data_IF_913725201569
#
_entry.id   IF_913725201569
#
_cell.length_a   1.000
_cell.length_b   1.000
_cell.length_c   1.000
_cell.angle_alpha   90.00
_cell.angle_beta   90.00
_cell.angle_gamma   90.00
#
_symmetry.space_group_name_H-M   'P 1'
#
loop_
_entity.id
_entity.type
_entity.pdbx_description
1 polymer ?
#
# COMPACT_ATOMS: atom_id res chain seq x y z
N UNK A 1 5.15 14.08 -16.16
CA UNK A 1 4.58 14.28 -14.72
C UNK A 1 3.19 13.73 -14.55
N UNK A 2 3.21 12.34 -14.00
CA UNK A 2 2.38 11.21 -14.12
C UNK A 2 1.93 11.24 -12.28
N UNK A 3 0.46 12.12 -11.40
CA UNK A 3 0.94 11.71 -10.12
C UNK A 3 -0.52 11.01 -10.22
N UNK A 4 -0.19 10.08 -8.52
CA UNK A 4 -1.98 9.89 -8.18
C UNK A 4 -2.15 8.23 -9.55
N UNK A 5 -1.16 7.12 -9.83
CA UNK A 5 -2.04 6.15 -10.67
C UNK A 5 -2.16 5.00 -10.02
N UNK A 6 -3.13 4.77 -9.69
CA UNK A 6 -3.57 3.81 -9.29
C UNK A 6 -3.80 2.18 -10.35
N UNK A 7 -3.80 0.92 -9.75
CA UNK A 7 -4.15 -0.11 -10.74
C UNK A 7 -5.11 0.14 -10.85
N UNK A 8 -5.96 -0.04 -12.39
CA UNK A 8 -7.64 -0.08 -12.71
C UNK A 8 -8.17 -0.59 -11.89
N UNK A 9 -7.98 -1.84 -11.28
CA UNK A 9 -8.68 -2.75 -10.50
C UNK A 9 -8.87 -2.26 -8.87
N UNK A 10 -8.33 -0.65 -8.54
CA UNK A 10 -8.13 -0.34 -7.14
C UNK A 10 -9.16 0.57 -7.28
N UNK A 11 -10.23 0.72 -6.33
CA UNK A 11 -10.66 2.13 -6.02
C UNK A 11 -10.58 2.71 -4.98
N UNK A 12 -11.10 4.09 -4.46
CA UNK A 12 -10.65 4.71 -3.18
C UNK A 12 -10.50 6.31 -3.47
N UNK A 13 -9.98 6.98 -2.66
CA UNK A 13 -10.04 8.46 -2.71
C UNK A 13 -8.43 8.84 -3.82
N UNK A 14 -8.63 9.36 -4.61
CA UNK A 14 -8.79 9.94 -5.79
C UNK A 14 -8.42 11.20 -5.75
N UNK A 15 -7.26 12.55 -5.14
CA UNK A 15 -7.04 14.05 -5.45
C UNK A 15 -7.39 14.32 -6.61
N UNK A 16 -8.25 14.90 -7.35
CA UNK A 16 -8.58 15.89 -8.25
C UNK A 16 -8.57 16.90 -8.19
N UNK A 17 -7.14 17.66 -8.83
CA UNK A 17 -7.18 19.30 -8.68
C UNK A 17 -7.42 19.77 -10.23
N UNK A 18 -7.98 21.57 -10.18
CA UNK A 18 -8.40 21.65 -11.45
C UNK A 18 -8.05 23.36 -11.36
N UNK A 19 -7.26 23.36 -12.70
CA UNK A 19 -6.81 24.72 -13.20
C UNK A 19 -5.86 25.45 -12.07
N UNK A 20 -5.83 26.53 -11.49
CA UNK A 20 -5.02 27.13 -10.52
C UNK A 20 -4.30 25.78 -9.40
N UNK A 21 -5.79 25.25 -8.75
CA UNK A 21 -5.65 24.32 -7.76
C UNK A 21 -4.18 22.95 -8.08
N UNK A 22 -3.75 22.57 -9.06
CA UNK A 22 -2.78 21.61 -9.24
C UNK A 22 -1.55 21.96 -8.94
N UNK A 23 -1.38 23.27 -8.50
CA UNK A 23 -0.49 23.57 -7.79
C UNK A 23 0.24 22.58 -6.19
N UNK A 24 -1.21 22.25 -6.01
CA UNK A 24 -1.18 22.25 -4.55
C UNK A 24 -1.15 20.38 -4.24
N UNK A 25 -1.04 20.19 -5.67
CA UNK A 25 -0.81 18.23 -5.67
C UNK A 25 0.42 17.56 -5.28
N UNK A 26 1.19 18.86 -5.73
CA UNK A 26 2.80 18.08 -4.78
C UNK A 26 2.68 18.33 -3.59
N UNK A 27 1.91 18.94 -2.55
CA UNK A 27 1.80 18.87 -1.22
C UNK A 27 1.12 17.15 -0.61
N UNK A 28 0.15 16.56 -1.47
CA UNK A 28 -0.93 16.04 -1.27
C UNK A 28 -0.22 14.57 -1.50
N UNK A 29 0.51 14.47 -2.72
CA UNK A 29 1.19 13.18 -3.29
C UNK A 29 2.21 12.85 -2.20
N UNK A 30 3.05 13.25 -1.11
CA UNK A 30 3.79 13.01 -0.91
C UNK A 30 3.31 12.70 0.58
N UNK A 31 2.28 12.85 0.81
CA UNK A 31 1.41 12.51 1.81
C UNK A 31 1.69 10.77 2.57
N UNK A 32 1.54 10.21 3.58
CA UNK A 32 1.00 9.23 3.96
C UNK A 32 -0.28 8.42 3.39
N UNK A 33 -0.35 7.17 2.75
CA UNK A 33 -1.91 7.00 2.59
C UNK A 33 -1.90 5.49 3.30
N UNK A 34 -3.03 5.29 3.19
CA UNK A 34 -3.96 4.62 3.42
C UNK A 34 -4.88 3.50 2.89
N UNK A 35 -4.75 2.18 2.82
CA UNK A 35 -5.38 1.16 2.07
C UNK A 35 -5.96 0.31 3.13
N UNK A 36 -7.41 -0.10 2.31
CA UNK A 36 -7.74 -1.03 2.85
C UNK A 36 -7.70 -2.60 1.51
N UNK A 37 -7.57 -3.84 1.85
CA UNK A 37 -7.11 -4.61 1.22
C UNK A 37 -7.60 -6.02 1.62
N UNK A 38 -8.14 -7.00 0.44
CA UNK A 38 -8.34 -8.67 0.62
C UNK A 38 -6.78 -8.80 0.54
N UNK A 39 -6.39 -10.16 1.23
CA UNK A 39 -5.26 -10.90 1.25
C UNK A 39 -5.66 -11.91 0.55
N UNK A 40 -5.35 -12.70 -0.32
CA UNK A 40 -5.83 -14.04 -0.32
C UNK A 40 -4.37 -15.19 -0.38
N UNK A 41 -4.52 -15.99 1.00
CA UNK A 41 -3.54 -17.52 1.27
C UNK A 41 -3.97 -18.34 0.58
N UNK A 42 -2.51 -18.56 0.17
CA UNK A 42 -2.79 -19.92 -0.91
C UNK A 42 -2.77 -21.25 -0.03
N UNK A 43 -2.44 -21.26 0.96
CA UNK A 43 -2.81 -22.69 2.25
C UNK A 43 -3.70 -21.88 3.26
N UNK A 44 -3.43 -22.76 4.49
CA UNK A 44 -4.25 -22.65 5.76
C UNK A 44 -3.03 -21.99 6.79
N UNK A 45 -3.52 -21.57 7.56
CA UNK A 45 -2.66 -20.78 8.18
C UNK A 45 -2.92 -20.29 9.71
N UNK A 46 -2.03 -20.86 11.02
CA UNK A 46 -2.43 -20.63 11.98
C UNK A 46 -2.84 -19.18 12.06
N UNK A 47 -3.43 -18.82 13.35
CA UNK A 47 -3.72 -17.34 13.46
C UNK A 47 -2.76 -16.33 14.22
N UNK A 48 -2.22 -17.46 15.35
CA UNK A 48 -1.48 -16.57 15.73
C UNK A 48 0.30 -16.56 15.16
N UNK A 49 0.77 -17.19 14.32
CA UNK A 49 1.23 -17.29 13.12
C UNK A 49 0.91 -16.12 12.11
N UNK A 50 -0.18 -16.02 11.69
CA UNK A 50 -0.46 -14.81 10.52
C UNK A 50 0.17 -13.81 11.44
N UNK A 51 -0.62 -13.53 12.81
CA UNK A 51 -0.36 -12.42 13.48
C UNK A 51 1.06 -12.31 13.67
N UNK A 52 2.04 -13.07 13.95
CA UNK A 52 3.24 -12.55 14.44
C UNK A 52 3.87 -12.29 12.75
N UNK A 53 3.45 -12.86 12.07
CA UNK A 53 4.39 -12.40 10.21
C UNK A 53 3.74 -11.06 10.13
N UNK A 54 2.69 -10.89 10.32
CA UNK A 54 2.11 -9.52 10.05
C UNK A 54 2.76 -8.33 10.69
N UNK A 55 2.97 -8.34 11.80
CA UNK A 55 3.73 -7.78 12.84
C UNK A 55 4.95 -7.11 12.30
N UNK A 56 6.16 -8.34 12.21
CA UNK A 56 6.74 -8.53 11.44
C UNK A 56 7.53 -7.33 10.15
N UNK A 57 5.65 -7.03 9.21
CA UNK A 57 5.99 -5.99 7.98
C UNK A 57 5.86 -4.58 8.74
N UNK A 58 5.42 -3.84 9.96
CA UNK A 58 5.27 -3.05 10.92
C UNK A 58 6.51 -2.33 10.69
N UNK A 59 7.12 -1.07 10.16
CA UNK A 59 8.29 -0.28 10.26
C UNK A 59 8.93 -0.29 8.94
N UNK A 60 10.54 -0.52 8.64
CA UNK A 60 10.73 0.38 7.47
C UNK A 60 11.08 -1.43 6.65
N UNK A 61 10.77 -1.70 5.32
CA UNK A 61 10.36 -2.73 4.68
C UNK A 61 11.65 -2.44 3.57
N UNK A 62 12.52 -3.20 2.86
CA UNK A 62 12.96 -2.54 1.42
C UNK A 62 12.30 -3.39 0.16
N UNK A 63 11.64 -2.50 -0.78
CA UNK A 63 11.07 -2.61 -2.10
C UNK A 63 11.64 -2.43 -3.01
N UNK A 64 11.82 -2.90 -4.14
CA UNK A 64 12.09 -2.70 -5.68
C UNK A 64 10.74 -2.56 -6.16
N UNK A 65 10.68 -1.45 -7.53
CA UNK A 65 9.32 -1.63 -7.54
C UNK A 65 9.16 -2.28 -9.14
N UNK A 66 7.59 -2.68 -9.26
CA UNK A 66 7.23 -3.80 -9.72
C UNK A 66 8.37 -3.45 -11.58
N UNK A 67 7.85 -4.58 -12.69
CA UNK A 67 8.88 -4.27 -14.21
C UNK A 67 7.64 -3.01 -14.33
N UNK A 68 6.06 -3.23 -14.39
CA UNK A 68 5.14 -2.28 -14.81
C UNK A 68 5.07 -0.92 -13.70
N UNK A 69 5.78 -0.29 -13.70
CA UNK A 69 5.77 0.71 -12.67
C UNK A 69 6.21 2.19 -13.48
N UNK A 70 6.10 3.00 -13.00
CA UNK A 70 6.13 4.76 -13.48
C UNK A 70 7.36 5.21 -12.93
N UNK A 71 8.12 4.29 -12.38
CA UNK A 71 9.57 5.15 -11.76
C UNK A 71 10.66 4.09 -11.49
N UNK A 72 11.90 4.84 -11.69
CA UNK A 72 13.20 4.16 -11.62
C UNK A 72 12.94 2.69 -10.85
N UNK A 73 13.12 1.07 -11.34
CA UNK A 73 13.51 0.27 -10.65
C UNK A 73 14.88 -0.19 -9.88
N UNK A 74 14.91 0.31 -8.91
CA UNK A 74 15.91 0.13 -7.90
C UNK A 74 15.30 -0.04 -6.82
N UNK A 75 16.29 -0.50 -5.89
CA UNK A 75 16.14 -0.74 -4.29
C UNK A 75 16.08 0.29 -3.53
N UNK A 76 14.51 0.48 -2.53
CA UNK A 76 14.40 1.27 -1.63
C UNK A 76 13.88 1.12 -0.44
N UNK A 77 13.77 1.60 0.42
CA UNK A 77 13.76 1.74 1.89
C UNK A 77 11.90 2.34 2.06
N UNK A 78 10.62 1.98 2.09
CA UNK A 78 9.52 2.29 2.26
C UNK A 78 9.33 2.18 4.08
N UNK A 79 8.22 3.13 4.48
CA UNK A 79 8.07 2.48 5.70
C UNK A 79 6.35 2.01 5.30
N UNK A 80 5.93 1.52 6.41
CA UNK A 80 4.89 0.82 6.80
C UNK A 80 4.75 1.02 8.53
N UNK A 81 3.55 2.25 8.81
CA UNK A 81 3.27 3.12 9.59
C UNK A 81 2.45 2.02 10.90
N UNK A 82 1.93 1.23 10.17
CA UNK A 82 0.71 0.19 10.37
C UNK A 82 0.15 -0.69 9.70
N UNK A 83 0.71 -1.88 10.06
CA UNK A 83 -0.57 -2.87 9.38
C UNK A 83 -1.18 -3.88 10.39
N UNK A 84 -2.83 -3.95 10.20
CA UNK A 84 -3.82 -4.49 10.87
C UNK A 84 -4.46 -5.17 10.35
N UNK A 85 -4.99 -6.18 10.96
CA UNK A 85 -5.75 -7.33 10.40
C UNK A 85 -7.54 -6.80 10.91
N UNK A 86 -7.92 -6.47 10.25
CA UNK A 86 -10.08 -6.11 10.30
C UNK A 86 -10.66 -7.67 10.27
N UNK A 87 -10.41 -8.26 9.87
CA UNK A 87 -11.44 -9.25 9.70
C UNK A 87 -10.59 -10.80 8.86
N UNK A 88 -10.96 -11.99 9.30
CA UNK A 88 -10.61 -13.15 8.80
C UNK A 88 -11.46 -14.21 7.98
N UNK A 89 -11.67 -14.68 6.75
CA UNK A 89 -12.39 -15.58 6.65
C UNK A 89 -11.96 -16.82 6.12
N UNK A 90 -11.65 -17.52 6.59
CA UNK A 90 -10.89 -18.98 6.35
C UNK A 90 -9.27 -18.30 5.51
N UNK A 91 -8.85 -18.11 4.37
CA UNK A 91 -7.72 -18.09 3.11
C UNK A 91 -7.94 -16.50 3.46
N UNK A 92 -9.11 -15.94 3.12
CA UNK A 92 -9.44 -14.04 3.07
C UNK A 92 -8.98 -13.40 4.14
N UNK A 93 -8.31 -12.47 4.24
CA UNK A 93 -7.66 -11.60 4.98
C UNK A 93 -7.69 -10.47 4.83
N UNK A 94 -8.85 -9.71 5.59
CA UNK A 94 -8.73 -8.18 5.19
C UNK A 94 -8.20 -7.13 5.99
N UNK A 95 -7.38 -6.49 5.22
CA UNK A 95 -6.04 -5.84 5.86
C UNK A 95 -6.26 -4.25 6.17
N UNK A 96 -6.01 -3.29 6.70
CA UNK A 96 -5.56 -1.81 6.66
C UNK A 96 -4.39 -2.03 6.63
N UNK A 97 -3.84 -0.66 6.01
CA UNK A 97 -2.50 -1.22 6.21
C UNK A 97 -2.14 0.99 5.60
N UNK A 98 -1.62 1.74 7.00
CA UNK A 98 -1.06 3.32 6.75
C UNK A 98 0.72 2.90 6.33
N UNK A 99 0.76 3.32 5.23
CA UNK A 99 2.33 3.67 4.26
C UNK A 99 2.55 5.25 4.25
N UNK A 100 4.06 4.69 4.43
CA UNK A 100 4.61 6.02 2.98
C UNK A 100 4.05 5.96 1.98
N UNK A 101 3.91 7.43 0.71
CA UNK A 101 3.86 7.32 -0.26
C UNK A 101 5.00 6.66 -1.47
N UNK A 102 4.21 6.18 -2.53
CA UNK A 102 4.91 5.30 -3.52
C UNK A 102 5.01 3.56 -2.88
N UNK A 103 4.50 3.74 -1.70
CA UNK A 103 4.95 1.86 -1.43
C UNK A 103 3.76 1.13 -2.16
N UNK A 104 4.39 0.17 -2.54
CA UNK A 104 3.75 -1.19 -3.27
C UNK A 104 3.09 -1.95 -3.00
N UNK A 105 1.66 -1.82 -2.42
CA UNK A 105 0.94 -2.61 -1.01
C UNK A 105 0.62 -4.58 -1.76
N UNK A 106 0.96 -4.79 -3.15
CA UNK A 106 0.80 -5.73 -4.06
C UNK A 106 1.74 -6.65 -3.61
N UNK A 107 3.28 -5.82 -2.80
CA UNK A 107 4.51 -6.52 -3.04
C UNK A 107 4.83 -6.72 -1.38
#
# INVERSE_FOLDING_TARGET
MGWGRGNPKVSGVLPVALEKATKVLSLIVHTMKEYVCVMQLHGDVDDAKLESVIKKFTGKIYQKPPLRSSVKRTLRIREIHYLTILEREGKLVLLKIGCEAGTYVRK
#
